data_IF_162874478307
#
_entry.id   IF_162874478307
#
_cell.length_a   1.000
_cell.length_b   1.000
_cell.length_c   1.000
_cell.angle_alpha   90.00
_cell.angle_beta   90.00
_cell.angle_gamma   90.00
#
_symmetry.space_group_name_H-M   'P 1'
#
loop_
_entity.id
_entity.type
_entity.pdbx_description
1 polymer ?
#
# COMPACT_ATOMS: atom_id res chain seq x y z
N UNK A 1 3.90 18.99 -10.35
CA UNK A 1 3.47 18.09 -9.39
C UNK A 1 2.11 18.37 -9.83
N UNK A 2 1.87 17.09 -9.16
CA UNK A 2 -0.35 16.92 -9.56
C UNK A 2 -0.12 16.86 -8.14
N UNK A 3 -1.36 17.92 -7.88
CA UNK A 3 -2.01 18.39 -6.22
C UNK A 3 -3.42 18.44 -6.53
N UNK A 4 -3.74 17.33 -5.58
CA UNK A 4 -5.55 16.97 -5.78
C UNK A 4 -5.79 16.54 -4.21
N UNK A 5 -7.50 16.49 -4.53
CA UNK A 5 -7.56 16.28 -2.75
C UNK A 5 -7.35 14.68 -2.17
N UNK A 6 -6.99 14.06 -3.15
CA UNK A 6 -6.15 12.72 -2.31
C UNK A 6 -4.79 12.89 -2.28
N UNK A 7 -3.73 13.27 -2.88
CA UNK A 7 -2.48 13.35 -2.39
C UNK A 7 -2.38 14.27 -0.78
N UNK A 8 -3.26 15.30 -0.73
CA UNK A 8 -3.09 16.30 0.42
C UNK A 8 -3.78 15.72 1.35
N UNK A 9 -4.86 14.53 1.40
CA UNK A 9 -5.34 13.71 2.08
C UNK A 9 -4.63 12.41 2.91
N UNK A 10 -3.70 12.16 2.33
CA UNK A 10 -3.09 10.71 2.35
C UNK A 10 -1.10 11.58 2.51
N UNK A 11 -1.00 12.65 1.68
CA UNK A 11 0.20 12.82 1.67
C UNK A 11 1.55 11.83 0.65
N UNK A 12 0.94 11.64 -0.04
CA UNK A 12 1.64 10.78 -1.31
C UNK A 12 1.57 12.01 -2.49
N UNK A 13 2.72 11.61 -3.15
CA UNK A 13 3.56 12.38 -4.48
C UNK A 13 2.25 12.40 -5.76
N UNK A 14 2.11 11.51 -6.05
CA UNK A 14 0.90 11.03 -6.97
C UNK A 14 -0.28 10.71 -7.14
N UNK A 15 -1.08 10.91 -7.49
CA UNK A 15 -2.72 10.72 -7.30
C UNK A 15 -3.16 9.02 -7.88
N UNK A 16 -1.99 8.37 -7.43
CA UNK A 16 -2.31 6.89 -7.70
C UNK A 16 -2.28 6.00 -6.45
N UNK A 17 -3.30 5.25 -6.53
CA UNK A 17 -3.18 3.76 -5.57
C UNK A 17 -3.55 2.75 -5.66
N UNK A 18 -1.91 2.19 -5.38
CA UNK A 18 -1.83 0.58 -5.30
C UNK A 18 -3.04 -0.27 -4.66
N UNK A 19 -4.06 -0.70 -5.49
CA UNK A 19 -5.28 -1.24 -4.96
C UNK A 19 -4.98 -2.61 -4.25
N UNK A 20 -5.61 -3.57 -3.44
CA UNK A 20 -5.57 -4.87 -2.98
C UNK A 20 -5.81 -5.86 -3.95
N UNK A 21 -4.78 -6.38 -4.28
CA UNK A 21 -4.90 -7.79 -5.31
C UNK A 21 -4.47 -9.22 -4.43
N UNK A 22 -5.22 -9.82 -4.60
CA UNK A 22 -5.10 -10.93 -3.75
C UNK A 22 -4.29 -11.78 -4.34
N UNK A 23 -3.53 -12.16 -3.34
CA UNK A 23 -1.68 -12.78 -3.50
C UNK A 23 -0.36 -11.85 -4.43
N UNK A 24 -0.74 -10.87 -4.53
CA UNK A 24 0.01 -9.98 -4.86
C UNK A 24 0.44 -8.85 -4.21
N UNK A 25 -0.27 -8.19 -3.68
CA UNK A 25 -0.59 -7.12 -2.14
C UNK A 25 0.17 -7.43 -1.27
N UNK A 26 1.38 -7.96 -1.11
CA UNK A 26 2.23 -8.46 -0.32
C UNK A 26 3.02 -7.26 -0.43
N UNK A 27 4.03 -7.25 1.54
CA UNK A 27 4.74 -6.11 2.17
C UNK A 27 5.81 -5.56 1.61
N UNK A 28 6.74 -6.34 0.02
CA UNK A 28 7.63 -6.01 -0.89
C UNK A 28 6.64 -5.39 -1.80
N UNK A 29 5.95 -6.17 -2.49
CA UNK A 29 4.89 -5.06 -3.35
C UNK A 29 4.51 -3.62 -3.35
N UNK A 30 3.98 -3.60 -1.70
CA UNK A 30 3.30 -2.27 -1.26
C UNK A 30 4.30 -1.37 -0.95
N UNK A 31 5.32 -1.96 -0.19
CA UNK A 31 6.74 -1.09 -0.19
C UNK A 31 6.73 -0.15 -1.39
N UNK A 32 7.57 -1.23 -2.24
CA UNK A 32 7.71 -0.83 -3.71
C UNK A 32 6.84 0.64 -4.59
N UNK A 33 5.40 0.02 -3.82
CA UNK A 33 4.56 1.30 -4.69
C UNK A 33 4.75 2.40 -3.84
N UNK A 34 4.65 2.70 -2.19
CA UNK A 34 4.78 3.94 -1.05
C UNK A 34 6.07 4.36 -1.66
N UNK A 35 7.05 3.59 -1.65
CA UNK A 35 8.26 4.45 -2.37
C UNK A 35 8.25 4.84 -3.05
N UNK A 36 7.92 4.86 -4.29
CA UNK A 36 7.46 5.12 -5.62
C UNK A 36 6.48 7.26 -5.60
N UNK A 37 6.18 7.55 -4.32
CA UNK A 37 5.36 8.16 -3.55
C UNK A 37 3.77 7.81 -4.06
N UNK A 38 3.62 6.73 -4.17
CA UNK A 38 1.91 6.64 -4.42
C UNK A 38 1.47 5.78 -3.31
N UNK A 39 0.13 5.41 -2.70
CA UNK A 39 -0.05 4.94 -2.15
C UNK A 39 -0.93 3.68 -2.19
N UNK A 40 0.28 2.71 -1.47
CA UNK A 40 -0.20 0.88 -1.14
C UNK A 40 -0.70 0.64 -0.27
N UNK A 41 -1.60 -0.40 -0.91
CA UNK A 41 -2.46 -0.87 0.06
C UNK A 41 -2.19 -2.75 0.31
N UNK A 42 -2.20 -2.70 1.86
CA UNK A 42 -1.75 -4.50 1.77
C UNK A 42 -3.13 -5.34 2.03
N UNK A 43 -3.04 -5.78 1.40
CA UNK A 43 -4.42 -7.21 1.05
C UNK A 43 -4.10 -8.01 2.37
N UNK A 44 -4.33 -7.69 3.58
CA UNK A 44 -4.69 -8.89 4.87
C UNK A 44 -5.31 -9.96 4.83
N UNK A 45 -6.33 -10.01 3.60
CA UNK A 45 -6.86 -10.82 3.24
C UNK A 45 -5.87 -12.49 2.93
N UNK A 46 -4.69 -11.76 2.27
CA UNK A 46 -3.26 -12.60 1.65
C UNK A 46 -2.70 -13.19 2.97
N UNK A 47 -3.02 -13.27 4.37
CA UNK A 47 -2.39 -13.65 5.18
C UNK A 47 -3.56 -14.43 6.05
N UNK A 48 -3.27 -15.54 7.12
CA UNK A 48 -3.80 -16.60 7.21
C UNK A 48 -4.38 -16.48 8.54
N UNK A 49 -3.22 -15.53 9.51
CA UNK A 49 -3.23 -15.73 11.04
C UNK A 49 -2.91 -14.25 11.36
N UNK A 50 -3.22 -13.61 12.34
CA UNK A 50 -2.30 -12.15 13.13
C UNK A 50 -1.07 -11.93 13.23
N UNK A 51 -0.17 -13.23 13.53
CA UNK A 51 1.48 -12.74 13.34
C UNK A 51 1.94 -12.81 12.30
N UNK A 52 1.21 -13.45 10.90
CA UNK A 52 1.97 -13.61 9.49
C UNK A 52 1.71 -12.29 9.26
N UNK A 53 0.15 -11.52 9.46
CA UNK A 53 -0.24 -9.99 9.27
C UNK A 53 0.53 -9.08 9.89
N UNK A 54 1.10 -9.04 10.66
CA UNK A 54 1.75 -8.23 12.00
C UNK A 54 3.03 -8.78 11.68
N UNK A 55 3.65 -9.15 11.24
CA UNK A 55 5.13 -9.33 10.77
C UNK A 55 4.91 -8.81 9.10
N UNK A 56 4.26 -8.47 8.24
CA UNK A 56 4.40 -8.19 7.01
C UNK A 56 3.85 -6.45 7.12
N UNK A 57 3.53 -5.77 8.28
CA UNK A 57 2.87 -4.25 8.15
C UNK A 57 4.64 -3.75 9.02
N UNK A 58 5.83 -4.69 9.59
CA UNK A 58 6.76 -4.14 10.11
C UNK A 58 8.01 -4.24 9.42
#
# INVERSE_FOLDING_TARGET
>A
MFKTKITELVGIEYPIIGGTMMHLSRSDFVAAISDSGCLGILASANYMDKKSFRDAIR
#
